data_IF_439698629038
#
_entry.id   IF_439698629038
#
_cell.length_a   1.000
_cell.length_b   1.000
_cell.length_c   1.000
_cell.angle_alpha   90.00
_cell.angle_beta   90.00
_cell.angle_gamma   90.00
#
_symmetry.space_group_name_H-M   'P 1'
#
loop_
_entity.id
_entity.type
_entity.pdbx_description
1 polymer ?
#
# COMPACT_ATOMS: atom_id res chain seq x y z
N UNK A 1 13.60 -23.94 -26.29
CA UNK A 1 12.90 -23.09 -25.42
C UNK A 1 12.97 -24.23 -24.30
N UNK A 2 13.78 -24.52 -23.10
CA UNK A 2 13.49 -25.06 -22.15
C UNK A 2 13.01 -24.25 -20.98
N UNK A 3 11.77 -24.40 -20.69
CA UNK A 3 10.82 -23.78 -19.53
C UNK A 3 11.61 -24.03 -18.54
N UNK A 4 11.89 -23.19 -17.86
CA UNK A 4 12.40 -22.33 -16.43
C UNK A 4 11.60 -22.80 -15.59
N UNK A 5 10.66 -23.55 -15.70
CA UNK A 5 9.43 -23.47 -14.56
C UNK A 5 10.38 -23.79 -13.40
N UNK A 6 10.01 -23.02 -12.58
CA UNK A 6 10.37 -23.94 -10.99
C UNK A 6 9.18 -23.83 -10.31
N UNK A 7 8.66 -25.27 -9.42
CA UNK A 7 7.53 -24.98 -8.91
C UNK A 7 7.55 -24.32 -7.60
N UNK A 8 8.40 -24.96 -6.90
CA UNK A 8 8.79 -24.47 -4.96
C UNK A 8 10.03 -23.66 -5.02
N UNK A 9 10.42 -22.61 -4.55
CA UNK A 9 11.56 -22.16 -3.91
C UNK A 9 11.53 -21.75 -2.24
N UNK A 10 11.98 -22.28 -1.68
CA UNK A 10 11.84 -22.20 -0.35
C UNK A 10 13.53 -22.09 0.30
N UNK A 11 13.29 -21.09 1.07
CA UNK A 11 15.03 -20.06 1.80
C UNK A 11 14.60 -20.24 3.18
N UNK A 12 15.20 -20.70 4.20
CA UNK A 12 15.73 -19.85 5.46
C UNK A 12 16.84 -20.12 5.51
N UNK A 13 16.83 -18.35 5.92
CA UNK A 13 18.37 -17.84 6.62
C UNK A 13 18.89 -17.26 7.56
N UNK A 14 19.51 -17.08 8.03
CA UNK A 14 19.57 -16.48 9.21
C UNK A 14 20.06 -15.60 9.42
N UNK A 15 21.06 -14.99 8.49
CA UNK A 15 21.87 -14.04 7.92
C UNK A 15 22.61 -14.07 7.01
N UNK A 16 22.53 -13.14 6.24
CA UNK A 16 23.23 -12.87 4.58
C UNK A 16 22.89 -11.51 4.17
N UNK A 17 23.93 -10.79 3.33
CA UNK A 17 24.08 -9.29 2.90
C UNK A 17 22.72 -9.43 2.10
N UNK A 18 22.90 -10.12 0.77
CA UNK A 18 22.33 -9.85 -0.24
C UNK A 18 21.65 -11.03 -1.03
N UNK A 19 20.38 -10.99 -1.15
CA UNK A 19 19.54 -11.96 -1.77
C UNK A 19 19.18 -11.58 -3.49
N UNK A 20 19.13 -11.93 -4.38
CA UNK A 20 18.85 -11.73 -5.99
C UNK A 20 18.24 -12.97 -6.40
N UNK A 21 16.78 -12.75 -6.85
CA UNK A 21 16.60 -13.88 -8.09
C UNK A 21 15.96 -13.45 -8.93
N UNK A 22 16.50 -13.98 -9.99
CA UNK A 22 15.47 -13.58 -10.96
C UNK A 22 15.18 -14.98 -12.12
N UNK A 23 13.71 -15.06 -11.93
CA UNK A 23 13.05 -15.78 -12.07
C UNK A 23 11.95 -15.71 -13.71
N UNK A 24 12.20 -17.08 -14.18
CA UNK A 24 10.66 -16.72 -15.63
C UNK A 24 9.73 -17.20 -14.37
N UNK A 25 9.13 -18.04 -14.35
CA UNK A 25 7.65 -18.65 -13.75
C UNK A 25 7.88 -19.99 -12.74
N UNK A 26 7.35 -19.57 -11.74
CA UNK A 26 7.45 -19.88 -10.50
C UNK A 26 5.90 -20.16 -9.44
N UNK A 27 5.59 -21.52 -9.13
CA UNK A 27 4.58 -21.94 -8.72
C UNK A 27 4.33 -20.77 -6.97
N UNK A 28 5.39 -21.22 -6.23
CA UNK A 28 5.71 -20.69 -4.83
C UNK A 28 6.80 -20.21 -4.66
N UNK A 29 7.39 -19.33 -3.77
CA UNK A 29 8.32 -18.77 -3.16
C UNK A 29 8.27 -18.39 -1.59
N UNK A 30 8.77 -19.13 -0.84
CA UNK A 30 8.47 -18.93 0.45
C UNK A 30 9.71 -18.18 1.06
N UNK A 31 10.03 -17.41 2.07
CA UNK A 31 11.25 -16.82 2.26
C UNK A 31 10.99 -16.39 3.84
N UNK A 32 11.89 -17.36 4.59
CA UNK A 32 11.81 -17.29 6.17
C UNK A 32 13.42 -16.55 6.28
N UNK A 33 13.45 -15.14 6.89
CA UNK A 33 14.38 -14.86 7.03
C UNK A 33 14.48 -13.95 8.46
N UNK A 34 16.13 -14.32 9.26
CA UNK A 34 16.42 -13.49 9.92
C UNK A 34 16.65 -11.97 9.72
N UNK A 35 17.64 -11.64 8.98
CA UNK A 35 18.38 -10.59 8.90
C UNK A 35 18.76 -10.60 7.26
N UNK A 36 19.05 -9.63 6.59
CA UNK A 36 19.05 -9.46 5.52
C UNK A 36 19.79 -8.24 4.90
N UNK A 37 20.37 -7.74 4.14
CA UNK A 37 20.93 -6.04 4.01
C UNK A 37 19.63 -5.86 2.76
N UNK A 38 19.80 -6.71 1.61
CA UNK A 38 19.05 -6.27 0.57
C UNK A 38 17.91 -7.64 -0.31
N UNK A 39 17.12 -7.47 -0.04
CA UNK A 39 16.71 -8.24 -1.30
C UNK A 39 15.80 -7.75 -2.40
N UNK A 40 16.74 -8.44 -3.48
CA UNK A 40 16.15 -7.86 -4.85
C UNK A 40 15.16 -9.10 -5.97
N UNK A 41 14.19 -9.02 -6.29
CA UNK A 41 13.68 -10.00 -7.38
C UNK A 41 12.83 -9.38 -8.40
N UNK A 42 13.18 -10.34 -9.15
CA UNK A 42 12.48 -9.52 -10.73
C UNK A 42 11.73 -11.24 -10.88
N UNK A 43 10.87 -10.72 -11.53
CA UNK A 43 9.64 -12.44 -11.43
C UNK A 43 8.69 -12.26 -12.85
N UNK A 44 8.75 -12.88 -13.51
CA UNK A 44 8.17 -12.82 -15.05
C UNK A 44 6.71 -13.15 -14.36
N UNK A 45 6.30 -14.66 -13.72
CA UNK A 45 5.03 -14.88 -13.18
C UNK A 45 5.53 -15.52 -11.74
N UNK A 46 4.78 -15.55 -10.62
CA UNK A 46 4.65 -16.09 -9.68
C UNK A 46 2.79 -16.42 -9.11
N UNK A 47 2.57 -17.38 -8.20
CA UNK A 47 1.60 -17.95 -7.94
C UNK A 47 1.63 -17.13 -6.69
N UNK A 48 2.10 -17.69 -5.80
CA UNK A 48 2.37 -17.19 -4.96
C UNK A 48 3.60 -16.78 -4.22
N UNK A 49 3.69 -15.54 -3.31
CA UNK A 49 4.99 -15.36 -2.74
C UNK A 49 4.64 -14.56 -1.31
N UNK A 50 5.38 -15.58 -0.69
CA UNK A 50 5.30 -15.44 0.95
C UNK A 50 6.73 -14.92 1.02
N UNK A 51 6.85 -13.87 1.77
CA UNK A 51 8.32 -13.21 3.23
C UNK A 51 7.73 -13.54 4.23
N UNK A 52 8.53 -14.35 4.94
CA UNK A 52 8.60 -13.81 6.88
C UNK A 52 9.89 -13.18 6.90
N UNK A 53 10.48 -11.95 7.07
CA UNK A 53 11.84 -11.27 7.50
C UNK A 53 11.75 -10.97 9.11
N UNK A 54 12.68 -10.72 9.43
CA UNK A 54 12.19 -10.14 10.70
C UNK A 54 13.04 -8.64 10.83
N UNK A 55 14.53 -8.70 10.54
CA UNK A 55 14.40 -7.32 9.89
C UNK A 55 15.61 -7.18 8.34
N UNK A 56 14.95 -6.39 7.74
CA UNK A 56 15.25 -6.32 6.70
C UNK A 56 16.16 -4.69 6.33
N UNK A 57 16.66 -4.21 5.46
CA UNK A 57 17.30 -2.61 4.93
C UNK A 57 16.26 -3.01 4.12
N UNK A 58 16.39 -3.22 2.58
CA UNK A 58 15.86 -3.13 1.45
C UNK A 58 15.04 -3.81 0.49
N UNK A 59 13.94 -4.23 0.39
CA UNK A 59 13.23 -4.73 -0.38
C UNK A 59 12.90 -4.14 -1.69
N UNK A 60 13.71 -4.65 -2.54
CA UNK A 60 12.71 -4.38 -4.04
C UNK A 60 12.26 -5.71 -5.18
N UNK A 61 11.00 -5.30 -5.63
CA UNK A 61 10.46 -6.25 -6.34
C UNK A 61 9.63 -5.68 -7.43
N UNK A 62 10.30 -6.40 -8.12
CA UNK A 62 9.80 -6.23 -9.49
C UNK A 62 8.88 -7.52 -10.68
N UNK A 63 7.49 -7.72 -10.50
CA UNK A 63 6.62 -8.88 -11.18
C UNK A 63 5.97 -8.44 -12.38
N UNK A 64 5.82 -8.62 -13.76
CA UNK A 64 5.17 -8.72 -14.56
C UNK A 64 3.33 -9.24 -13.46
N UNK A 65 3.77 -11.06 -13.43
CA UNK A 65 2.01 -11.43 -13.02
C UNK A 65 2.43 -12.26 -11.48
N UNK A 66 1.75 -11.42 -11.08
CA UNK A 66 1.43 -12.41 -9.76
C UNK A 66 0.04 -12.70 -9.22
N UNK A 67 0.02 -13.92 -8.36
CA UNK A 67 -1.47 -13.85 -7.95
C UNK A 67 -1.19 -13.40 -6.19
N UNK A 68 -1.03 -13.97 -5.35
CA UNK A 68 -0.54 -13.54 -3.84
C UNK A 68 0.70 -13.13 -3.98
N UNK A 69 0.70 -11.47 -2.78
CA UNK A 69 2.05 -11.10 -2.55
C UNK A 69 1.24 -11.67 -0.59
N UNK A 70 2.64 -12.00 -0.30
CA UNK A 70 2.19 -12.08 1.39
C UNK A 70 3.47 -11.94 2.40
N UNK A 71 3.75 -10.51 2.74
CA UNK A 71 5.12 -10.20 3.44
C UNK A 71 4.34 -10.10 4.98
N UNK A 72 4.79 -10.56 6.05
CA UNK A 72 4.98 -10.17 7.42
C UNK A 72 6.44 -9.55 7.82
N UNK A 73 6.14 -8.78 8.46
CA UNK A 73 7.68 -8.31 8.03
C UNK A 73 7.74 -7.35 10.08
N UNK A 74 8.82 -7.15 10.82
CA UNK A 74 8.72 -6.57 11.96
C UNK A 74 9.45 -5.37 11.41
N UNK A 75 10.94 -5.49 11.07
CA UNK A 75 11.55 -3.98 10.73
C UNK A 75 11.93 -4.55 9.45
N UNK A 76 12.01 -2.99 8.47
CA UNK A 76 11.92 -2.52 7.32
C UNK A 76 12.33 -1.55 6.72
N UNK A 77 13.88 -1.04 6.50
CA UNK A 77 14.28 0.47 6.09
C UNK A 77 13.30 0.74 4.54
N UNK A 78 13.21 0.10 3.80
CA UNK A 78 12.54 0.35 2.50
C UNK A 78 12.07 -0.73 2.07
N UNK A 79 10.47 -0.53 1.38
CA UNK A 79 9.95 -1.41 0.14
C UNK A 79 9.63 -1.13 -1.16
N UNK A 80 10.46 -1.32 -1.73
CA UNK A 80 9.47 -0.59 -3.08
C UNK A 80 9.67 -1.85 -4.24
N UNK A 81 8.07 -1.42 -4.82
CA UNK A 81 7.15 -2.51 -5.34
C UNK A 81 6.98 -2.32 -7.02
N UNK A 82 7.57 -2.99 -7.74
CA UNK A 82 7.07 -2.32 -9.42
C UNK A 82 6.05 -3.81 -9.66
N UNK A 83 4.88 -3.61 -10.34
CA UNK A 83 3.88 -4.54 -10.45
C UNK A 83 3.00 -4.41 -11.48
N UNK A 84 2.96 -5.15 -12.64
CA UNK A 84 2.16 -5.10 -13.72
C UNK A 84 0.81 -5.43 -13.15
N UNK A 85 0.27 -6.44 -13.06
CA UNK A 85 -0.62 -7.36 -12.55
C UNK A 85 -0.60 -7.77 -11.16
N UNK A 86 -1.38 -7.89 -10.19
CA UNK A 86 -1.66 -8.86 -9.13
C UNK A 86 -2.86 -9.03 -8.69
N UNK A 87 -3.43 -10.23 -7.79
CA UNK A 87 -4.69 -10.25 -7.22
C UNK A 87 -4.03 -9.97 -5.81
N UNK A 88 -3.69 -10.49 -5.26
CA UNK A 88 -4.18 -9.68 -3.79
C UNK A 88 -2.00 -9.32 -3.52
N UNK A 89 -2.25 -8.10 -2.61
CA UNK A 89 -0.93 -8.01 -1.91
C UNK A 89 -1.60 -7.44 -0.42
N UNK A 90 -0.89 -8.41 0.18
CA UNK A 90 -1.31 -8.33 1.76
C UNK A 90 0.27 -8.17 2.84
N UNK A 91 0.39 -7.58 3.69
CA UNK A 91 1.37 -6.57 4.04
C UNK A 91 0.82 -6.30 6.02
N UNK A 92 1.94 -7.12 6.56
CA UNK A 92 1.36 -7.00 8.05
C UNK A 92 3.25 -6.44 8.27
N UNK A 93 2.84 -5.24 8.71
CA UNK A 93 4.70 -4.66 9.47
C UNK A 93 4.54 -3.99 10.53
N UNK A 94 5.22 -4.32 11.23
CA UNK A 94 5.14 -3.70 12.74
C UNK A 94 5.97 -2.37 12.40
N UNK A 95 7.31 -2.31 11.83
CA UNK A 95 8.26 -0.78 11.70
C UNK A 95 8.40 -0.65 10.06
N UNK A 96 8.06 0.02 9.70
CA UNK A 96 8.85 0.62 8.28
C UNK A 96 9.37 2.05 8.04
N UNK A 97 10.28 2.09 7.37
CA UNK A 97 10.71 3.46 7.00
C UNK A 97 9.65 4.16 6.04
N UNK A 98 9.89 3.07 4.31
CA UNK A 98 9.27 4.02 3.79
C UNK A 98 8.97 2.73 2.67
N UNK A 99 7.42 3.00 2.32
CA UNK A 99 7.01 1.94 1.23
C UNK A 99 6.51 2.60 0.24
N UNK A 100 6.93 2.14 -0.97
CA UNK A 100 6.23 2.50 -2.26
C UNK A 100 5.80 1.34 -3.30
N UNK A 101 4.80 1.54 -3.89
CA UNK A 101 4.43 0.99 -4.59
C UNK A 101 3.84 1.78 -6.40
N UNK A 102 4.57 0.67 -7.27
CA UNK A 102 3.45 1.64 -8.79
C UNK A 102 3.37 0.29 -9.27
N UNK A 103 1.46 0.30 -9.19
CA UNK A 103 0.72 -0.82 -9.61
C UNK A 103 0.15 -1.25 -11.09
N UNK A 104 0.35 -1.01 -12.19
CA UNK A 104 -0.82 -1.18 -12.73
C UNK A 104 -2.16 -1.74 -12.64
N UNK A 105 -2.57 -2.97 -12.38
CA UNK A 105 -3.78 -3.52 -12.25
C UNK A 105 -3.26 -4.36 -10.69
N UNK A 106 -4.89 -4.36 -9.90
CA UNK A 106 -4.60 -4.72 -8.65
C UNK A 106 -5.99 -5.07 -8.12
N UNK A 107 -6.32 -6.46 -7.32
CA UNK A 107 -7.42 -6.62 -6.82
C UNK A 107 -7.50 -5.71 -5.56
N UNK A 108 -6.70 -6.31 -4.71
CA UNK A 108 -6.90 -5.81 -3.31
C UNK A 108 -5.80 -5.97 -2.71
N UNK A 109 -5.42 -4.73 -2.13
CA UNK A 109 -4.49 -4.33 -1.53
C UNK A 109 -4.81 -4.38 0.16
N UNK A 110 -4.17 -5.22 1.12
CA UNK A 110 -4.58 -4.96 2.47
C UNK A 110 -3.52 -4.72 3.31
N UNK A 111 -3.22 -3.48 3.64
CA UNK A 111 -2.12 -3.44 4.56
C UNK A 111 -2.11 -3.28 6.35
N UNK A 112 -1.41 -3.83 7.01
CA UNK A 112 -1.86 -3.71 8.51
C UNK A 112 -0.04 -3.24 9.31
N UNK A 113 -0.55 -1.99 8.78
CA UNK A 113 1.05 -1.66 9.79
C UNK A 113 0.84 -0.95 10.97
N UNK A 114 2.28 -0.77 11.67
CA UNK A 114 1.80 -0.55 13.24
C UNK A 114 2.48 1.20 13.30
N UNK A 115 3.93 1.27 12.68
CA UNK A 115 4.72 2.05 12.55
C UNK A 115 5.26 2.59 10.83
N UNK A 116 5.11 3.64 10.20
CA UNK A 116 5.58 3.79 8.93
C UNK A 116 6.10 5.74 8.87
N UNK A 117 6.76 5.66 8.25
CA UNK A 117 7.56 7.21 8.26
C UNK A 117 6.60 7.70 6.68
N UNK A 118 6.82 7.11 5.49
CA UNK A 118 6.34 7.23 4.25
C UNK A 118 5.60 6.24 3.42
N UNK A 119 4.52 6.16 3.30
CA UNK A 119 3.64 5.73 2.05
C UNK A 119 3.49 6.34 1.01
N UNK A 120 4.16 5.73 -0.50
CA UNK A 120 3.80 5.98 -1.62
C UNK A 120 3.22 5.21 -2.76
N UNK A 121 1.74 5.79 -2.75
CA UNK A 121 0.88 4.45 -4.04
C UNK A 121 1.10 4.78 -5.08
N UNK A 122 1.13 4.81 -6.22
CA UNK A 122 0.95 5.36 -7.57
C UNK A 122 0.32 3.67 -8.07
N UNK A 123 -1.35 4.12 -8.38
CA UNK A 123 -2.07 2.63 -8.89
C UNK A 123 -2.71 3.08 -10.17
N UNK A 124 -2.81 2.36 -11.27
CA UNK A 124 -3.68 2.90 -12.26
C UNK A 124 -5.33 2.04 -12.08
N UNK A 125 -5.28 0.53 -11.52
CA UNK A 125 -6.57 0.41 -11.46
C UNK A 125 -6.44 -0.64 -10.18
N UNK A 126 -7.37 -0.41 -9.19
CA UNK A 126 -7.54 -1.16 -7.92
C UNK A 126 -9.25 -1.90 -7.51
N UNK A 127 -9.43 -2.50 -7.83
CA UNK A 127 -10.89 -2.90 -6.54
C UNK A 127 -10.90 -2.02 -5.48
N UNK A 128 -10.19 -3.22 -4.31
CA UNK A 128 -10.02 -2.70 -2.91
C UNK A 128 -8.33 -2.04 -2.45
N UNK A 129 -8.83 -0.71 -1.67
CA UNK A 129 -7.16 -0.92 -0.88
C UNK A 129 -8.20 -0.68 0.84
N UNK A 130 -7.24 -1.62 1.77
CA UNK A 130 -7.09 -2.12 3.01
C UNK A 130 -6.27 -0.99 3.86
N UNK A 131 -6.23 -0.36 4.00
CA UNK A 131 -5.26 0.28 5.48
C UNK A 131 -5.55 0.28 6.84
N UNK A 132 -5.12 -0.33 7.30
CA UNK A 132 -5.24 -0.19 9.06
C UNK A 132 -3.69 -0.14 9.62
N UNK A 133 -3.61 1.42 10.35
CA UNK A 133 -2.09 1.63 10.26
C UNK A 133 -2.46 2.59 11.65
N UNK A 134 -1.70 1.96 12.53
CA UNK A 134 -1.21 2.82 14.25
C UNK A 134 -0.92 4.18 13.87
N UNK A 135 0.38 4.36 13.63
CA UNK A 135 0.83 5.65 13.36
C UNK A 135 1.52 5.43 11.94
N UNK A 136 1.85 6.79 10.90
CA UNK A 136 2.32 7.42 9.63
C UNK A 136 2.32 8.79 9.65
N UNK A 137 3.60 9.17 9.23
CA UNK A 137 3.63 10.12 9.23
C UNK A 137 3.17 10.69 7.50
N UNK A 138 3.58 10.30 6.32
CA UNK A 138 3.37 10.35 5.28
C UNK A 138 2.12 9.40 3.99
N UNK A 139 1.10 9.85 4.08
CA UNK A 139 0.50 8.78 2.87
C UNK A 139 0.35 9.73 1.95
N UNK A 140 1.01 9.36 0.75
CA UNK A 140 0.74 9.61 -0.80
C UNK A 140 0.17 8.98 -1.58
N UNK A 141 -0.88 9.08 -2.24
CA UNK A 141 -1.57 8.19 -2.82
C UNK A 141 -1.95 8.78 -4.58
N UNK A 142 -1.75 8.45 -5.93
CA UNK A 142 -1.96 8.69 -7.18
C UNK A 142 -2.74 7.46 -7.70
N UNK A 143 -3.87 7.69 -7.80
CA UNK A 143 -5.07 6.58 -8.31
C UNK A 143 -5.74 6.93 -9.57
N UNK A 144 -5.47 6.12 -10.44
CA UNK A 144 -6.74 6.63 -12.00
C UNK A 144 -8.01 5.87 -11.62
N UNK A 145 -8.46 4.58 -11.33
CA UNK A 145 -9.75 4.36 -11.19
C UNK A 145 -9.47 3.33 -10.04
N UNK A 146 -10.18 3.40 -9.20
CA UNK A 146 -10.48 2.64 -7.51
C UNK A 146 -11.94 2.00 -7.25
N UNK A 147 -12.40 1.06 -6.74
CA UNK A 147 -13.56 1.12 -6.65
C UNK A 147 -13.85 1.49 -5.30
N UNK A 148 -13.22 0.58 -3.92
CA UNK A 148 -13.06 1.01 -2.61
C UNK A 148 -11.72 1.18 -1.99
N UNK A 149 -11.85 2.60 -1.08
CA UNK A 149 -10.75 2.47 -0.73
C UNK A 149 -11.77 2.74 0.81
N UNK A 150 -10.87 1.86 1.73
CA UNK A 150 -11.18 1.93 3.35
C UNK A 150 -9.95 2.31 4.36
N UNK A 151 -9.65 3.31 4.98
CA UNK A 151 -8.59 3.77 5.57
C UNK A 151 -8.84 3.82 7.39
N UNK A 152 -8.15 2.80 8.21
CA UNK A 152 -8.36 3.25 9.34
C UNK A 152 -7.27 3.56 10.36
N UNK A 153 -7.01 4.68 10.41
CA UNK A 153 -5.84 5.13 11.20
C UNK A 153 -5.69 5.73 12.58
N UNK A 154 -4.68 5.43 13.68
CA UNK A 154 -4.97 6.20 14.88
C UNK A 154 -4.42 7.80 14.73
N UNK A 155 -3.35 7.91 14.25
CA UNK A 155 -2.68 8.99 14.25
C UNK A 155 -1.61 8.77 12.73
N UNK A 156 -2.05 10.13 12.29
CA UNK A 156 -1.33 10.45 11.24
C UNK A 156 -0.76 12.17 10.99
N UNK A 157 0.20 12.34 10.15
CA UNK A 157 1.01 13.74 9.56
C UNK A 157 -0.43 14.29 8.62
N UNK A 158 0.65 13.70 7.01
CA UNK A 158 -0.05 14.43 6.16
C UNK A 158 -0.79 12.98 4.95
N UNK A 159 -2.18 13.42 4.54
CA UNK A 159 -2.24 12.66 4.10
C UNK A 159 -2.71 13.58 2.51
N UNK A 160 -2.36 13.28 1.44
CA UNK A 160 -2.53 13.16 0.26
C UNK A 160 -3.07 12.70 -0.88
N UNK A 161 -4.36 12.80 -1.24
CA UNK A 161 -4.74 11.63 -2.10
C UNK A 161 -5.43 12.59 -3.64
N UNK A 162 -4.45 12.02 -4.67
CA UNK A 162 -4.96 12.10 -6.15
C UNK A 162 -5.71 11.25 -6.75
N UNK A 163 -6.77 11.60 -6.91
CA UNK A 163 -7.63 10.29 -7.82
C UNK A 163 -8.81 10.73 -8.87
N UNK A 164 -8.41 10.12 -10.05
CA UNK A 164 -9.68 10.93 -11.32
C UNK A 164 -10.86 9.87 -10.85
N UNK A 165 -11.00 8.86 -10.50
CA UNK A 165 -12.48 7.92 -10.67
C UNK A 165 -12.38 7.15 -9.19
N UNK A 166 -13.44 7.43 -8.53
CA UNK A 166 -14.02 6.06 -7.27
C UNK A 166 -14.73 5.90 -7.02
N UNK A 167 -15.30 4.95 -6.74
CA UNK A 167 -16.49 4.47 -5.96
C UNK A 167 -16.63 5.31 -4.34
N UNK A 168 -15.99 4.32 -3.93
CA UNK A 168 -16.27 4.79 -2.03
C UNK A 168 -14.93 4.70 -1.45
N UNK A 169 -15.12 5.98 -0.74
CA UNK A 169 -14.18 6.59 0.06
C UNK A 169 -14.19 6.32 1.76
N UNK A 170 -13.96 5.35 2.39
CA UNK A 170 -14.30 5.42 3.91
C UNK A 170 -12.96 5.69 4.70
N UNK A 171 -13.08 7.11 5.22
CA UNK A 171 -11.93 7.33 6.00
C UNK A 171 -12.30 7.21 7.89
N UNK A 172 -11.35 6.51 8.59
CA UNK A 172 -11.83 6.70 10.12
C UNK A 172 -10.37 7.18 10.60
N UNK A 173 -10.08 8.32 11.21
CA UNK A 173 -8.86 8.37 11.44
C UNK A 173 -9.00 9.47 12.77
N UNK A 174 -8.35 9.03 14.08
CA UNK A 174 -8.05 9.63 14.98
C UNK A 174 -7.69 11.05 15.29
N UNK A 175 -6.57 11.31 15.08
CA UNK A 175 -5.61 12.50 14.64
C UNK A 175 -5.04 12.57 13.74
N UNK A 176 -5.25 13.31 12.49
CA UNK A 176 -4.85 14.17 11.78
C UNK A 176 -3.98 15.61 11.57
N UNK A 177 -3.03 15.70 11.40
CA UNK A 177 -2.77 17.03 10.98
C UNK A 177 -3.53 17.94 9.53
N UNK A 178 -2.85 17.23 8.56
CA UNK A 178 -3.39 17.84 7.01
C UNK A 178 -4.06 16.71 6.06
N UNK A 179 -5.46 16.66 5.72
CA UNK A 179 -5.77 16.32 4.67
C UNK A 179 -5.75 16.97 3.66
N UNK A 180 -5.51 16.43 2.58
CA UNK A 180 -5.26 16.98 1.11
C UNK A 180 -5.85 15.72 -0.08
N UNK A 181 -7.36 15.92 -0.66
CA UNK A 181 -7.60 15.42 -1.61
C UNK A 181 -8.18 16.28 -2.84
N UNK A 182 -7.91 15.90 -3.97
CA UNK A 182 -7.88 16.31 -5.18
C UNK A 182 -8.72 14.93 -5.99
N UNK A 183 -9.64 15.27 -6.18
CA UNK A 183 -10.83 14.11 -6.73
C UNK A 183 -11.66 14.71 -7.77
N UNK A 184 -11.60 13.85 -9.41
CA UNK A 184 -12.26 13.99 -10.17
C UNK A 184 -13.54 13.70 -10.25
N UNK A 185 -14.23 12.55 -9.79
CA UNK A 185 -15.24 11.73 -9.72
C UNK A 185 -15.06 10.90 -8.31
N UNK A 186 -16.23 10.83 -7.62
CA UNK A 186 -16.50 9.95 -6.26
C UNK A 186 -18.03 9.93 -6.79
N UNK A 187 -18.38 8.26 -6.47
CA UNK A 187 -19.88 8.34 -5.87
C UNK A 187 -20.13 8.37 -4.36
N UNK A 188 -19.31 7.77 -3.27
CA UNK A 188 -19.69 7.93 -1.90
C UNK A 188 -18.78 8.26 -1.31
N UNK A 189 -18.41 9.38 -0.20
CA UNK A 189 -17.58 9.70 0.49
C UNK A 189 -18.36 9.62 2.36
N UNK A 190 -17.25 8.52 3.06
CA UNK A 190 -17.52 8.77 4.39
C UNK A 190 -16.13 8.99 5.37
N UNK A 191 -16.16 10.23 5.66
CA UNK A 191 -15.14 10.57 6.87
C UNK A 191 -15.54 10.74 8.25
N UNK A 192 -14.69 10.17 9.06
CA UNK A 192 -15.05 10.88 10.46
C UNK A 192 -13.27 10.50 11.23
N UNK A 193 -13.10 12.20 11.65
CA UNK A 193 -12.30 12.37 12.64
C UNK A 193 -12.46 12.71 13.75
N UNK A 194 -11.32 12.41 14.23
CA UNK A 194 -11.44 13.17 16.29
C UNK A 194 -10.93 14.40 16.39
N UNK A 195 -9.53 14.56 16.17
CA UNK A 195 -8.77 15.86 16.09
C UNK A 195 -8.18 16.06 14.53
N UNK A 196 -8.24 16.98 13.54
CA UNK A 196 -7.68 17.89 12.63
C UNK A 196 -7.80 19.47 12.54
N UNK A 197 -6.86 19.39 11.82
CA UNK A 197 -5.54 20.74 11.60
C UNK A 197 -6.27 21.22 10.58
N UNK A 198 -6.13 21.05 9.57
CA UNK A 198 -6.42 21.32 8.07
C UNK A 198 -6.90 20.32 6.88
N UNK A 199 -7.97 20.70 6.50
CA UNK A 199 -8.61 19.93 5.62
C UNK A 199 -8.86 20.58 4.28
N UNK A 200 -8.42 20.22 3.29
CA UNK A 200 -8.57 20.31 1.70
C UNK A 200 -9.10 19.54 0.48
N UNK A 201 -10.46 20.08 0.57
CA UNK A 201 -11.22 18.75 -0.58
C UNK A 201 -11.49 19.69 -1.26
N UNK A 202 -10.75 19.15 -2.75
CA UNK A 202 -11.47 19.51 -4.29
C UNK A 202 -11.83 18.41 -4.60
N UNK A 203 -13.19 18.46 -5.60
CA UNK A 203 -13.85 17.57 -6.04
C UNK A 203 -14.45 17.96 -7.20
N UNK A 204 -14.54 17.31 -8.43
CA UNK A 204 -15.54 17.79 -9.41
C UNK A 204 -16.94 17.24 -9.30
N UNK A 205 -16.95 15.83 -9.26
CA UNK A 205 -18.16 15.63 -9.12
C UNK A 205 -18.36 14.76 -8.16
N UNK A 206 -19.74 14.76 -7.28
CA UNK A 206 -20.15 14.15 -5.58
C UNK A 206 -21.24 13.52 -6.18
N UNK A 207 -21.31 12.16 -5.13
CA UNK A 207 -22.83 11.88 -5.21
C UNK A 207 -23.26 12.40 -4.26
N UNK A 208 -22.41 10.78 -3.10
CA UNK A 208 -23.16 11.99 -1.25
C UNK A 208 -22.14 11.68 -0.59
N UNK A 209 -21.87 12.45 0.09
CA UNK A 209 -20.95 12.89 1.02
C UNK A 209 -21.29 12.75 2.78
N UNK A 210 -20.60 12.25 3.48
CA UNK A 210 -20.91 12.19 5.23
C UNK A 210 -19.25 12.35 5.69
N UNK A 211 -19.40 13.82 6.50
CA UNK A 211 -18.35 13.99 7.73
C UNK A 211 -18.91 13.98 8.39
N UNK A 212 -18.28 13.43 10.11
CA UNK A 212 -18.18 13.67 11.02
C UNK A 212 -16.97 14.01 11.72
N UNK A 213 -16.89 15.43 11.53
CA UNK A 213 -15.68 15.84 12.51
C UNK A 213 -16.00 16.65 13.70
N UNK A 214 -15.25 16.16 14.85
CA UNK A 214 -15.28 16.34 16.31
C UNK A 214 -14.51 18.06 16.26
N UNK A 215 -13.22 17.94 16.30
CA UNK A 215 -12.82 18.94 16.32
C UNK A 215 -11.74 19.23 15.07
N UNK A 216 -11.60 20.47 14.57
CA UNK A 216 -11.20 21.10 13.20
C UNK A 216 -10.99 22.49 13.56
N UNK A 217 -9.45 22.93 12.75
CA UNK A 217 -9.15 24.48 13.46
C UNK A 217 -9.36 24.91 11.68
N UNK A 218 -9.04 24.49 10.24
CA UNK A 218 -9.10 25.12 8.91
C UNK A 218 -9.51 23.77 8.54
N UNK A 219 -10.85 24.30 7.19
CA UNK A 219 -11.29 23.42 6.29
C UNK A 219 -11.53 24.53 5.33
N UNK A 220 -11.25 24.10 4.19
CA UNK A 220 -11.32 24.46 2.69
C UNK A 220 -12.15 22.98 1.86
N UNK A 221 -13.48 23.55 1.11
CA UNK A 221 -13.98 22.77 0.24
C UNK A 221 -14.35 23.52 -0.83
N UNK A 222 -13.73 22.60 -1.80
CA UNK A 222 -14.35 23.04 -3.55
C UNK A 222 -15.43 21.65 -4.24
N UNK A 223 -16.63 22.24 -4.36
CA UNK A 223 -17.21 21.20 -5.06
C UNK A 223 -17.70 21.95 -6.54
N UNK A 224 -17.14 21.21 -7.43
CA UNK A 224 -17.27 22.36 -8.39
C UNK A 224 -18.79 21.66 -9.58
#
# INVERSE_FOLDING_TARGET
>A
MSNNEVRDIVMCINEVWNISMCINEVWNIAMCINEVWNIAMCINEVWVKAMCINKVWDIAICINEVRNIIMCINEVWSIAMYINEVWNISMCINEVWNIAMSINEVCDIAMCINKVWDIAMYINEVWDIIMYINEVWDIAMCIYEVWDIAMCINEVWDIAMCINEVWDIAMCINEVWDIVMCINEVWDIAMSTNEEWDIAMCINEVWDIAMCINEVWDIAMCIN
#
